data_IF_684119655382
#
_entry.id   IF_684119655382
#
_cell.length_a   1.000
_cell.length_b   1.000
_cell.length_c   1.000
_cell.angle_alpha   90.00
_cell.angle_beta   90.00
_cell.angle_gamma   90.00
#
_symmetry.space_group_name_H-M   'P 1'
#
loop_
_entity.id
_entity.type
_entity.pdbx_description
1 polymer ?
#
# COMPACT_ATOMS: atom_id res chain seq x y z
N UNK A 1 -1.81 1.44 -23.85
CA UNK A 1 -1.74 1.68 -22.17
C UNK A 1 -1.08 0.33 -21.80
N UNK A 2 -0.69 -0.09 -20.50
CA UNK A 2 0.27 -1.53 -19.88
C UNK A 2 -1.47 -1.61 -18.61
N UNK A 3 -2.10 -1.28 -18.40
CA UNK A 3 -3.04 -1.48 -17.53
C UNK A 3 -4.12 -0.87 -17.72
N UNK A 4 -5.15 -1.68 -17.98
CA UNK A 4 -6.57 -1.10 -18.14
C UNK A 4 -7.40 -0.85 -17.39
N UNK A 5 -7.85 0.23 -16.75
CA UNK A 5 -8.61 0.82 -15.24
C UNK A 5 -9.95 1.02 -15.63
N UNK A 6 -10.54 0.78 -14.26
CA UNK A 6 -11.95 0.88 -14.17
C UNK A 6 -12.39 2.28 -15.03
N UNK A 7 -11.95 3.45 -14.90
CA UNK A 7 -12.05 4.61 -14.87
C UNK A 7 -11.98 4.48 -16.81
N UNK A 8 -10.96 3.86 -17.50
CA UNK A 8 -10.81 3.79 -18.97
C UNK A 8 -11.99 2.62 -19.40
N UNK A 9 -12.44 1.56 -18.64
CA UNK A 9 -13.99 1.13 -19.52
C UNK A 9 -14.86 1.95 -18.73
N UNK A 10 -15.49 2.74 -17.94
CA UNK A 10 -16.25 3.93 -18.21
C UNK A 10 -16.23 5.03 -19.02
N UNK A 11 -15.09 5.79 -19.79
CA UNK A 11 -14.67 6.76 -20.81
C UNK A 11 -15.18 5.89 -22.07
N UNK A 12 -14.82 4.47 -22.39
CA UNK A 12 -15.47 3.59 -23.38
C UNK A 12 -17.23 3.59 -23.62
N UNK A 13 -17.70 3.03 -22.22
CA UNK A 13 -19.54 2.98 -22.41
C UNK A 13 -19.60 4.46 -22.53
N UNK A 14 -19.14 5.50 -21.93
CA UNK A 14 -19.73 7.06 -22.13
C UNK A 14 -19.77 7.32 -23.64
N UNK A 15 -18.42 6.87 -24.22
CA UNK A 15 -18.27 7.35 -26.20
C UNK A 15 -19.50 6.67 -26.49
N UNK A 16 -20.08 5.48 -26.26
CA UNK A 16 -20.86 5.14 -26.82
C UNK A 16 -22.32 5.65 -26.98
N UNK A 17 -22.38 6.51 -25.71
CA UNK A 17 -23.53 7.01 -25.16
C UNK A 17 -23.44 8.64 -25.75
N UNK A 18 -22.43 8.80 -26.95
CA UNK A 18 -22.90 10.32 -27.32
C UNK A 18 -23.43 10.01 -28.54
N UNK A 19 -23.88 11.21 -28.98
CA UNK A 19 -24.44 11.28 -30.31
C UNK A 19 -24.13 11.17 -31.56
N UNK A 20 -22.64 11.02 -31.26
CA UNK A 20 -21.93 10.88 -32.65
C UNK A 20 -20.84 10.18 -32.01
N UNK A 21 -20.59 8.53 -31.57
CA UNK A 21 -19.74 7.90 -31.03
C UNK A 21 -18.15 7.85 -32.39
N UNK A 22 -16.89 7.68 -32.05
CA UNK A 22 -15.98 7.50 -32.29
C UNK A 22 -15.95 6.16 -32.50
N UNK A 23 -15.98 5.93 -34.04
CA UNK A 23 -15.88 4.55 -34.79
C UNK A 23 -14.51 3.83 -34.40
N UNK A 24 -13.28 4.50 -34.31
CA UNK A 24 -11.71 4.06 -34.16
C UNK A 24 -11.27 5.79 -33.03
N UNK A 25 -10.46 4.89 -32.22
CA UNK A 25 -10.39 5.37 -30.74
C UNK A 25 -9.40 4.93 -30.01
N UNK A 26 -8.35 5.45 -29.08
CA UNK A 26 -7.57 5.02 -28.16
C UNK A 26 -7.71 4.97 -27.25
N UNK A 27 -7.37 4.77 -25.95
CA UNK A 27 -7.50 5.11 -24.40
C UNK A 27 -5.78 5.18 -23.65
N UNK A 28 -6.16 6.13 -22.77
CA UNK A 28 -4.71 5.84 -21.92
C UNK A 28 -3.40 5.76 -22.82
N UNK A 29 -3.55 6.66 -23.74
CA UNK A 29 -1.93 7.45 -24.43
C UNK A 29 -2.31 8.88 -24.46
N UNK A 30 -1.48 9.35 -23.38
CA UNK A 30 -0.92 11.07 -23.03
C UNK A 30 -0.48 11.50 -24.16
N UNK A 31 -0.05 11.32 -24.81
CA UNK A 31 0.73 12.28 -26.07
C UNK A 31 0.43 11.73 -27.39
N UNK A 32 -1.00 11.87 -27.01
CA UNK A 32 -1.75 11.23 -28.53
C UNK A 32 -1.31 12.23 -29.80
N UNK A 33 -0.47 12.65 -30.85
CA UNK A 33 -0.77 12.85 -31.62
C UNK A 33 -1.82 13.15 -32.61
N UNK A 34 -2.79 11.87 -32.43
CA UNK A 34 -3.92 11.62 -33.72
C UNK A 34 -4.87 12.04 -32.47
N UNK A 35 -5.08 12.70 -31.51
CA UNK A 35 -6.39 13.22 -30.71
C UNK A 35 -7.35 12.33 -30.78
N UNK A 36 -6.95 10.94 -31.07
CA UNK A 36 -7.99 9.62 -30.73
C UNK A 36 -8.17 9.16 -29.71
N UNK A 37 -7.43 9.65 -28.71
CA UNK A 37 -7.44 9.09 -27.39
C UNK A 37 -8.48 9.69 -26.51
N UNK A 38 -9.61 8.73 -26.14
CA UNK A 38 -10.57 8.86 -24.96
C UNK A 38 -9.90 10.11 -23.97
N UNK A 39 -10.84 10.75 -22.91
CA UNK A 39 -10.27 11.20 -21.77
C UNK A 39 -10.69 10.31 -20.70
N UNK A 40 -10.04 10.52 -20.07
CA UNK A 40 -10.29 9.41 -18.85
C UNK A 40 -10.55 10.12 -17.65
N UNK A 41 -11.47 10.28 -16.61
CA UNK A 41 -11.76 10.64 -15.50
C UNK A 41 -10.78 10.37 -14.48
N UNK A 42 -9.58 10.69 -13.51
CA UNK A 42 -8.68 10.07 -12.59
C UNK A 42 -9.33 10.01 -11.57
N UNK A 43 -10.78 10.29 -11.60
CA UNK A 43 -10.92 10.79 -10.01
C UNK A 43 -12.17 9.04 -9.82
N UNK A 44 -12.30 8.76 -10.89
CA UNK A 44 -13.34 7.49 -10.96
C UNK A 44 -13.12 6.48 -10.34
N UNK A 45 -13.92 6.27 -9.34
CA UNK A 45 -13.76 4.72 -8.45
C UNK A 45 -14.90 4.47 -8.92
N UNK A 46 -15.11 2.67 -8.38
CA UNK A 46 -15.85 1.60 -8.64
C UNK A 46 -15.70 0.87 -7.21
N UNK A 47 -14.80 1.53 -6.35
CA UNK A 47 -14.35 0.85 -5.08
C UNK A 47 -15.59 1.30 -4.27
N UNK A 48 -16.33 0.08 -3.02
CA UNK A 48 -17.60 0.02 -2.42
C UNK A 48 -17.12 1.34 -1.27
N UNK A 49 -18.00 1.85 -0.72
CA UNK A 49 -17.77 2.78 0.34
C UNK A 49 -17.32 1.71 1.50
N UNK A 50 -16.84 2.43 2.17
CA UNK A 50 -16.33 1.70 3.80
C UNK A 50 -15.28 0.34 3.51
N UNK A 51 -14.50 0.31 1.91
CA UNK A 51 -13.70 -0.36 1.61
C UNK A 51 -12.32 0.27 1.89
N UNK A 52 -11.26 -0.49 2.78
CA UNK A 52 -10.03 0.44 3.10
C UNK A 52 -9.07 -0.03 2.56
N UNK A 53 -8.67 0.81 1.82
CA UNK A 53 -7.61 0.71 0.68
C UNK A 53 -5.85 0.62 0.89
N UNK A 54 -5.33 -0.25 1.28
CA UNK A 54 -4.01 0.42 1.29
C UNK A 54 -2.93 -0.51 0.53
N UNK A 55 -1.41 0.58 0.45
CA UNK A 55 -0.32 0.15 -0.76
C UNK A 55 0.64 -0.02 0.23
N UNK A 56 1.40 -1.03 -0.14
CA UNK A 56 2.76 -1.06 0.23
C UNK A 56 3.51 -0.99 -0.57
N UNK A 57 5.35 -0.25 -0.42
CA UNK A 57 5.83 -0.37 -1.12
C UNK A 57 7.23 -1.11 -0.99
N UNK A 58 7.87 -2.18 -1.14
CA UNK A 58 8.61 -3.19 0.09
C UNK A 58 9.36 -3.30 -0.95
N UNK A 59 10.58 -3.85 -0.85
CA UNK A 59 11.96 -4.32 -1.39
C UNK A 59 11.73 -5.91 -1.17
N UNK A 60 12.29 -6.27 -2.89
CA UNK A 60 11.90 -8.06 -2.58
C UNK A 60 13.00 -8.64 -1.73
N UNK A 61 12.20 -9.55 -1.13
CA UNK A 61 12.95 -10.53 0.44
C UNK A 61 13.07 -9.94 0.99
N UNK A 62 12.90 -8.43 1.68
CA UNK A 62 12.53 -7.97 2.69
C UNK A 62 11.62 -8.29 3.76
N UNK A 63 10.56 -9.35 3.21
CA UNK A 63 9.71 -9.79 4.21
C UNK A 63 8.23 -9.22 4.19
N UNK A 64 8.39 -7.66 3.19
CA UNK A 64 7.02 -6.71 3.46
C UNK A 64 5.62 -7.87 2.40
N UNK A 65 6.20 -8.61 1.79
CA UNK A 65 4.95 -9.50 1.20
C UNK A 65 4.36 -10.88 1.92
N UNK A 66 5.56 -11.46 2.95
CA UNK A 66 4.98 -12.22 4.08
C UNK A 66 3.94 -11.38 4.87
N UNK A 67 4.54 -10.33 5.44
CA UNK A 67 3.52 -9.87 6.30
C UNK A 67 2.66 -8.92 5.67
N UNK A 68 2.27 -9.07 5.03
CA UNK A 68 1.07 -8.09 3.72
C UNK A 68 0.41 -9.79 3.86
N UNK A 69 0.76 -10.59 3.30
CA UNK A 69 -0.04 -11.57 3.65
C UNK A 69 -0.53 -12.22 4.58
N UNK A 70 0.28 -11.74 5.94
CA UNK A 70 -0.20 -12.60 7.20
C UNK A 70 -1.36 -11.29 7.62
N UNK A 71 -1.28 -10.09 7.35
CA UNK A 71 -2.36 -8.77 7.46
C UNK A 71 -3.46 -9.24 6.91
N UNK A 72 -3.59 -10.23 5.28
CA UNK A 72 -4.64 -10.21 4.94
C UNK A 72 -5.60 -11.98 5.80
N UNK A 73 -5.07 -12.68 6.02
CA UNK A 73 -4.98 -13.97 7.23
C UNK A 73 -5.93 -12.89 8.29
N UNK A 74 -5.02 -12.60 9.34
CA UNK A 74 -5.51 -11.88 10.43
C UNK A 74 -6.93 -11.09 9.69
N UNK A 75 -7.10 -10.00 9.03
CA UNK A 75 -8.34 -9.33 8.67
C UNK A 75 -9.44 -10.29 8.08
N UNK A 76 -9.05 -11.33 7.55
CA UNK A 76 -10.20 -12.17 6.53
C UNK A 76 -10.18 -13.58 7.53
N UNK A 77 -9.83 -14.63 8.64
CA UNK A 77 -9.95 -15.44 9.21
C UNK A 77 -10.63 -14.83 10.72
N UNK A 78 -10.20 -13.98 11.17
CA UNK A 78 -9.91 -13.23 12.68
C UNK A 78 -11.19 -12.43 12.76
N UNK A 79 -11.68 -11.72 11.73
CA UNK A 79 -12.70 -10.73 11.84
C UNK A 79 -13.51 -10.65 10.74
N UNK A 80 -14.89 -10.35 11.33
CA UNK A 80 -15.99 -9.90 9.94
C UNK A 80 -15.91 -9.42 8.71
N UNK A 81 -14.72 -9.06 8.57
CA UNK A 81 -14.25 -8.50 7.17
C UNK A 81 -13.97 -9.61 6.51
N UNK A 82 -14.10 -9.00 4.73
CA UNK A 82 -13.08 -9.73 3.81
C UNK A 82 -12.06 -8.98 3.45
N UNK A 83 -10.91 -9.94 2.71
CA UNK A 83 -10.06 -9.03 2.36
C UNK A 83 -9.17 -9.90 1.16
N UNK A 84 -8.84 -9.04 0.49
CA UNK A 84 -8.44 -9.23 -1.32
C UNK A 84 -6.75 -8.49 -1.00
N UNK A 85 -5.54 -9.25 -1.67
CA UNK A 85 -4.61 -8.88 -2.08
C UNK A 85 -3.65 -9.07 -3.41
N UNK A 86 -3.28 -8.33 -3.76
CA UNK A 86 -3.14 -8.32 -5.21
C UNK A 86 -1.38 -7.96 -5.11
N UNK A 87 -0.28 -8.66 -5.14
CA UNK A 87 1.23 -8.44 -5.26
C UNK A 87 1.86 -8.22 -6.41
N UNK A 88 2.08 -7.03 -7.01
CA UNK A 88 3.03 -6.82 -8.15
C UNK A 88 4.65 -6.98 -7.65
N UNK A 89 4.93 -8.00 -8.85
CA UNK A 89 6.59 -7.71 -8.77
C UNK A 89 7.61 -7.56 -9.85
N UNK A 90 8.51 -6.23 -9.45
CA UNK A 90 9.62 -5.92 -10.41
C UNK A 90 9.84 -7.68 -11.28
N UNK A 91 10.33 -7.40 -12.39
CA UNK A 91 10.62 -8.72 -13.45
C UNK A 91 12.54 -8.73 -12.54
N UNK A 92 13.23 -7.83 -12.30
CA UNK A 92 14.39 -7.98 -12.31
C UNK A 92 14.60 -8.58 -10.81
N UNK A 93 15.71 -9.29 -10.71
CA UNK A 93 16.46 -9.98 -10.06
C UNK A 93 17.28 -9.34 -8.54
N UNK A 94 16.83 -9.27 -7.47
CA UNK A 94 17.30 -8.93 -6.35
C UNK A 94 17.44 -7.28 -6.34
N UNK A 95 16.73 -7.23 -5.06
CA UNK A 95 16.57 -5.69 -5.11
C UNK A 95 15.26 -4.92 -5.58
N UNK A 96 14.40 -5.76 -6.23
CA UNK A 96 13.38 -5.27 -6.97
C UNK A 96 12.13 -4.55 -6.17
N UNK A 97 11.83 -3.90 -6.66
CA UNK A 97 10.32 -2.74 -5.94
C UNK A 97 9.55 -3.91 -5.51
N UNK A 98 8.74 -4.35 -4.86
CA UNK A 98 7.39 -5.21 -4.43
C UNK A 98 6.47 -4.14 -4.42
N UNK A 99 5.10 -4.25 -4.66
CA UNK A 99 4.14 -3.28 -4.41
C UNK A 99 2.49 -4.25 -4.27
N UNK A 100 2.49 -4.24 -2.92
CA UNK A 100 1.28 -4.88 -2.20
C UNK A 100 0.12 -4.22 -2.17
N UNK A 101 -1.07 -4.72 -2.90
CA UNK A 101 -2.30 -4.04 -2.61
C UNK A 101 -3.32 -4.44 -2.00
N UNK A 102 -4.07 -4.05 -1.05
CA UNK A 102 -4.73 -4.65 -0.13
C UNK A 102 -5.97 -4.47 0.15
N UNK A 103 -7.04 -4.98 -0.02
CA UNK A 103 -8.36 -3.90 0.49
C UNK A 103 -8.95 -5.38 1.35
N UNK A 104 -10.15 -4.12 2.29
CA UNK A 104 -10.48 -4.66 3.41
C UNK A 104 -11.78 -4.19 4.04
N UNK A 105 -13.03 -4.94 3.87
CA UNK A 105 -14.10 -4.49 3.95
C UNK A 105 -15.46 -5.25 4.27
N UNK A 106 -16.71 -4.53 4.78
CA UNK A 106 -17.49 -5.63 5.23
C UNK A 106 -18.17 -6.38 4.62
N UNK A 107 -18.07 -5.91 2.80
CA UNK A 107 -18.75 -7.36 1.57
C UNK A 107 -17.45 -7.53 1.05
N UNK A 108 -18.28 -8.62 0.38
CA UNK A 108 -17.30 -9.55 -0.46
C UNK A 108 -16.99 -8.60 -1.24
N UNK A 109 -15.08 -8.38 -1.65
CA UNK A 109 -14.58 -8.01 -2.50
C UNK A 109 -13.82 -8.67 -4.00
N UNK A 110 -14.74 -8.27 -4.87
CA UNK A 110 -14.46 -8.99 -6.48
C UNK A 110 -13.90 -7.25 -7.05
N UNK A 111 -12.31 -7.16 -6.55
CA UNK A 111 -11.90 -6.10 -7.51
C UNK A 111 -10.76 -6.66 -8.20
N UNK A 112 -10.57 -7.01 -9.42
CA UNK A 112 -9.44 -7.43 -10.82
C UNK A 112 -8.77 -6.74 -10.96
N UNK A 113 -8.95 -5.40 -10.18
CA UNK A 113 -7.68 -3.75 -10.73
C UNK A 113 -6.64 -3.59 -9.53
N UNK A 114 -5.81 -3.01 -9.96
CA UNK A 114 -5.49 -2.39 -8.97
C UNK A 114 -5.44 -1.39 -8.23
N UNK A 115 -5.49 -0.86 -7.07
CA UNK A 115 -5.32 0.14 -6.19
C UNK A 115 -4.73 1.09 -7.07
N UNK A 116 -5.32 2.58 -7.21
CA UNK A 116 -4.89 3.56 -7.36
C UNK A 116 -5.17 4.91 -6.55
N UNK A 117 -5.96 4.63 -5.45
CA UNK A 117 -6.33 5.65 -4.48
C UNK A 117 -6.67 4.83 -3.51
N UNK A 118 -6.00 5.09 -2.58
CA UNK A 118 -5.23 4.20 -0.90
C UNK A 118 -5.80 5.34 0.21
N UNK A 119 -6.25 4.77 1.36
CA UNK A 119 -6.42 5.79 2.06
C UNK A 119 -5.34 5.41 3.42
N UNK A 120 -4.03 4.38 2.80
CA UNK A 120 -3.24 4.38 3.38
C UNK A 120 -2.03 3.62 2.44
N UNK A 121 -1.08 4.68 2.82
CA UNK A 121 0.02 3.99 1.81
C UNK A 121 1.48 4.21 2.30
N UNK A 122 1.99 2.81 2.36
CA UNK A 122 3.59 2.53 3.42
C UNK A 122 4.76 2.60 2.42
N UNK A 123 5.85 3.07 2.35
CA UNK A 123 6.81 3.27 1.77
C UNK A 123 7.88 2.60 2.90
N UNK A 124 8.39 1.25 2.86
CA UNK A 124 9.08 0.44 3.75
C UNK A 124 10.97 1.12 3.36
N UNK A 125 11.42 1.53 2.23
CA UNK A 125 12.25 1.95 1.17
C UNK A 125 12.36 2.93 1.21
N UNK A 126 12.80 4.42 2.22
CA UNK A 126 12.82 5.67 2.03
C UNK A 126 13.08 6.54 0.80
N UNK A 127 14.18 5.77 -0.10
CA UNK A 127 14.76 5.37 -0.98
C UNK A 127 14.23 5.53 -2.50
N UNK A 128 12.85 4.65 -2.07
CA UNK A 128 11.93 4.65 -2.94
C UNK A 128 11.07 5.90 -3.56
N UNK A 129 10.67 7.06 -2.61
CA UNK A 129 10.39 8.27 -2.76
C UNK A 129 10.74 9.15 -4.05
N UNK A 130 11.60 8.59 -4.27
CA UNK A 130 12.74 9.32 -5.49
C UNK A 130 12.33 8.66 -6.67
N UNK A 131 12.23 6.96 -6.44
CA UNK A 131 12.30 6.16 -7.64
C UNK A 131 10.88 5.82 -7.96
N UNK A 132 9.66 6.17 -7.41
CA UNK A 132 8.47 5.39 -7.67
C UNK A 132 7.72 6.89 -7.33
N UNK A 133 6.73 6.63 -8.31
CA UNK A 133 5.58 7.63 -7.60
C UNK A 133 4.65 7.31 -6.18
N UNK A 134 5.26 7.10 -5.21
CA UNK A 134 4.28 6.49 -3.99
C UNK A 134 3.32 7.35 -3.62
N UNK A 135 3.96 8.50 -4.11
CA UNK A 135 2.60 9.41 -3.26
C UNK A 135 1.69 9.67 -4.32
N UNK A 136 1.55 9.44 -5.17
CA UNK A 136 0.38 9.56 -6.18
C UNK A 136 -1.05 7.89 -5.92
N UNK A 137 -0.52 7.15 -4.84
CA UNK A 137 -0.65 6.02 -4.79
C UNK A 137 -2.39 6.25 -3.82
N UNK A 138 -1.21 7.60 -2.61
CA UNK A 138 -2.20 8.50 -1.75
C UNK A 138 -3.93 8.87 -2.58
N UNK A 139 -4.57 8.86 -1.84
CA UNK A 139 -5.86 9.87 -2.01
C UNK A 139 -5.82 10.87 -1.27
N UNK A 140 -6.77 12.04 -0.87
CA UNK A 140 -6.69 13.04 -0.25
C UNK A 140 -7.09 12.82 1.28
N UNK A 141 -6.18 13.01 2.19
CA UNK A 141 -6.29 12.57 3.61
C UNK A 141 -5.89 11.24 4.04
N UNK A 142 -4.92 10.77 3.26
CA UNK A 142 -4.40 9.57 3.60
C UNK A 142 -3.26 9.46 4.30
N UNK A 143 -3.53 8.90 5.13
CA UNK A 143 -2.09 8.54 5.92
C UNK A 143 -1.12 7.76 4.43
N UNK A 144 0.39 8.29 5.59
CA UNK A 144 1.70 7.86 4.28
C UNK A 144 2.24 7.48 5.66
N UNK A 145 2.88 6.64 5.47
CA UNK A 145 3.87 5.96 6.94
C UNK A 145 5.38 5.68 6.24
N UNK A 146 6.64 6.22 6.30
CA UNK A 146 7.23 6.10 5.72
C UNK A 146 8.36 4.98 6.78
N UNK A 147 9.29 4.41 6.41
CA UNK A 147 10.48 3.95 7.02
C UNK A 147 11.70 4.97 6.79
N UNK A 148 11.66 5.72 7.68
CA UNK A 148 12.60 6.47 7.04
C UNK A 148 14.15 6.32 8.41
N UNK A 149 15.36 6.57 8.00
CA UNK A 149 16.26 6.64 9.03
C UNK A 149 16.71 8.47 9.75
N UNK A 150 15.24 9.23 9.88
CA UNK A 150 15.24 10.16 10.19
C UNK A 150 13.86 10.25 11.22
N UNK A 151 14.18 11.09 12.48
CA UNK A 151 12.78 11.53 13.49
C UNK A 151 12.03 12.26 12.87
N UNK A 152 11.17 12.64 13.50
CA UNK A 152 9.64 13.39 12.89
C UNK A 152 9.58 14.77 12.74
N UNK A 153 10.84 15.37 13.50
CA UNK A 153 10.88 16.83 13.13
C UNK A 153 12.01 17.09 12.16
N UNK A 154 12.64 15.71 11.83
CA UNK A 154 13.96 15.92 10.27
C UNK A 154 13.24 15.72 9.33
N UNK A 155 12.68 14.44 9.31
CA UNK A 155 11.64 13.78 7.93
C UNK A 155 11.15 14.47 6.69
N UNK A 156 10.76 15.68 7.63
CA UNK A 156 10.12 16.64 6.66
C UNK A 156 11.36 17.29 5.29
N UNK A 157 12.53 18.15 5.94
CA UNK A 157 13.12 18.25 5.08
C UNK A 157 14.37 17.41 4.23
N UNK A 158 14.29 16.07 4.36
CA UNK A 158 14.47 15.10 3.65
C UNK A 158 13.70 14.70 2.52
N UNK A 159 12.63 15.08 2.62
CA UNK A 159 11.73 14.85 1.20
C UNK A 159 11.96 15.75 0.53
N UNK A 160 11.75 15.37 -0.97
CA UNK A 160 11.65 15.78 -2.39
C UNK A 160 10.27 16.79 -2.13
N UNK A 161 10.71 17.85 -2.89
CA UNK A 161 9.68 19.15 -3.11
C UNK A 161 8.63 18.46 -4.19
N UNK A 162 8.46 17.67 -4.58
CA UNK A 162 7.57 16.96 -4.90
C UNK A 162 6.69 16.03 -3.88
N UNK A 163 7.18 15.37 -3.13
CA UNK A 163 6.73 14.84 -2.00
C UNK A 163 5.87 15.90 -1.45
N UNK A 164 6.70 16.87 -0.42
CA UNK A 164 6.52 18.28 0.49
C UNK A 164 5.35 18.73 -0.61
N UNK A 165 5.43 18.80 -1.93
CA UNK A 165 3.99 19.13 -1.99
C UNK A 165 2.45 18.40 -2.34
N UNK A 166 2.49 16.88 -2.45
CA UNK A 166 1.80 15.56 -2.77
C UNK A 166 0.99 15.98 -1.37
N UNK A 167 2.36 15.88 0.04
CA UNK A 167 1.70 16.03 1.24
C UNK A 167 0.83 16.87 1.65
N UNK A 168 1.12 18.31 1.52
CA UNK A 168 0.40 19.66 1.63
C UNK A 168 -1.20 19.38 1.09
N UNK A 169 -0.49 19.50 -0.38
CA UNK A 169 -2.33 19.64 -1.59
C UNK A 169 -3.15 18.21 -1.23
N UNK A 170 -3.04 16.83 -0.88
CA UNK A 170 -3.90 16.16 -0.62
C UNK A 170 -3.88 15.87 1.04
N UNK A 171 -3.58 16.69 1.84
CA UNK A 171 -3.60 17.05 3.42
C UNK A 171 -3.31 15.46 3.70
N UNK A 172 -2.12 14.57 3.66
CA UNK A 172 -1.45 13.49 4.01
C UNK A 172 -1.09 13.57 5.36
N UNK A 173 -1.58 12.53 6.32
CA UNK A 173 -1.04 12.25 7.88
C UNK A 173 -0.08 11.32 7.27
N UNK A 174 1.41 12.62 7.95
CA UNK A 174 2.71 11.95 7.43
C UNK A 174 3.07 10.91 8.72
N UNK A 175 3.65 9.71 9.10
CA UNK A 175 4.33 9.33 9.55
C UNK A 175 5.46 8.61 9.35
N UNK A 176 6.34 8.82 10.29
CA UNK A 176 8.03 8.06 10.53
C UNK A 176 8.33 7.25 11.45
N UNK A 177 8.91 6.10 11.35
CA UNK A 177 9.64 5.46 12.13
C UNK A 177 10.90 4.86 11.86
N UNK A 178 11.78 4.96 12.24
CA UNK A 178 13.00 4.31 12.11
C UNK A 178 12.94 2.48 12.81
N UNK A 179 12.37 2.12 11.40
CA UNK A 179 12.03 0.59 11.67
C UNK A 179 13.35 0.07 11.80
N UNK A 180 14.69 0.41 11.38
CA UNK A 180 15.73 -0.48 11.48
C UNK A 180 16.64 -0.48 12.79
N UNK A 181 16.24 0.70 13.53
CA UNK A 181 17.01 0.77 14.69
C UNK A 181 16.16 0.13 15.35
N UNK A 182 14.63 -0.02 15.60
CA UNK A 182 13.96 -0.29 15.80
C UNK A 182 14.00 -1.84 16.27
N UNK A 183 14.53 -2.68 14.83
CA UNK A 183 14.81 -3.97 14.41
C UNK A 183 15.86 -4.82 15.42
N UNK A 184 16.88 -3.55 15.47
CA UNK A 184 17.91 -4.20 15.69
C UNK A 184 18.15 -3.88 17.44
N UNK A 185 17.42 -3.00 17.90
CA UNK A 185 17.34 -3.12 19.64
C UNK A 185 16.14 -4.20 20.40
N UNK A 186 15.41 -4.77 19.19
CA UNK A 186 14.72 -5.90 19.17
C UNK A 186 15.21 -7.38 18.97
N UNK A 187 16.48 -6.76 18.71
CA UNK A 187 16.96 -8.12 18.31
C UNK A 187 16.92 -8.80 17.35
N UNK A 188 16.07 -8.38 16.34
CA UNK A 188 15.66 -8.90 14.64
C UNK A 188 16.54 -8.75 13.56
N UNK A 189 17.85 -7.54 13.57
CA UNK A 189 18.59 -7.20 13.14
C UNK A 189 18.16 -6.17 11.56
N UNK A 190 17.96 -6.58 10.61
CA UNK A 190 17.79 -5.17 9.45
C UNK A 190 16.17 -5.93 9.50
N UNK A 191 15.41 -7.15 9.90
CA UNK A 191 13.71 -7.33 10.08
C UNK A 191 12.77 -6.44 10.27
N UNK A 192 12.72 -5.05 9.31
CA UNK A 192 11.41 -4.33 10.07
C UNK A 192 10.15 -4.74 9.46
N UNK A 193 9.69 -5.96 8.72
CA UNK A 193 8.53 -6.45 8.51
C UNK A 193 7.44 -6.25 9.38
N UNK A 194 7.87 -7.19 10.27
CA UNK A 194 6.77 -7.18 11.37
C UNK A 194 6.65 -5.71 12.37
N UNK A 195 7.65 -4.87 11.95
CA UNK A 195 7.51 -3.42 12.77
C UNK A 195 6.58 -2.45 12.65
N UNK A 196 6.38 -3.14 10.66
CA UNK A 196 6.03 -1.64 9.66
C UNK A 196 4.46 -2.39 9.76
N UNK A 197 4.23 -4.22 9.69
CA UNK A 197 2.62 -4.41 10.07
C UNK A 197 2.46 -3.91 11.10
N UNK A 198 2.80 -3.91 12.80
CA UNK A 198 2.58 -2.95 13.90
C UNK A 198 2.41 -1.60 13.60
N UNK A 199 2.90 -1.14 13.11
CA UNK A 199 1.94 0.35 12.74
C UNK A 199 0.99 0.83 11.69
N UNK A 200 0.98 -0.42 10.54
CA UNK A 200 -0.37 -0.63 9.39
C UNK A 200 -1.07 -0.40 10.47
N UNK A 201 -1.54 -1.78 11.13
CA UNK A 201 -2.41 -1.89 12.32
C UNK A 201 -2.95 -0.96 13.40
N UNK A 202 -2.34 -0.23 13.68
CA UNK A 202 -2.04 1.02 15.14
C UNK A 202 -2.83 2.56 14.35
N UNK A 203 -2.45 2.22 13.22
CA UNK A 203 -2.83 3.24 12.33
C UNK A 203 -3.72 3.58 11.58
N UNK A 204 -4.12 2.51 10.74
CA UNK A 204 -5.02 2.35 9.66
C UNK A 204 -6.27 2.50 10.15
N UNK A 205 -6.70 1.79 11.65
CA UNK A 205 -8.08 1.74 12.16
C UNK A 205 -8.83 0.74 11.28
N UNK A 206 -7.76 -0.46 10.76
CA UNK A 206 -8.93 -1.85 10.42
C UNK A 206 -9.32 -2.43 11.26
N UNK A 207 -8.50 -2.77 12.83
CA UNK A 207 -8.85 -3.39 13.80
C UNK A 207 -8.48 -2.43 15.08
N UNK A 208 -9.19 -2.60 16.26
CA UNK A 208 -8.78 -2.06 17.52
C UNK A 208 -7.34 -2.51 17.87
N UNK A 209 -6.45 -1.87 18.45
CA UNK A 209 -5.24 -1.85 18.50
C UNK A 209 -4.74 -2.97 19.02
N UNK A 210 -5.78 -3.41 20.46
CA UNK A 210 -5.33 -4.35 21.72
C UNK A 210 -5.83 -5.60 20.81
N UNK A 211 -6.87 -5.51 19.94
CA UNK A 211 -7.06 -6.49 19.27
C UNK A 211 -5.88 -7.11 17.97
N UNK A 212 -5.73 -6.25 17.22
CA UNK A 212 -4.36 -6.42 16.26
C UNK A 212 -3.10 -7.21 16.86
N UNK A 213 -2.73 -6.31 18.23
CA UNK A 213 -1.52 -6.77 18.95
C UNK A 213 -1.73 -8.39 18.93
N UNK A 214 -2.95 -9.17 19.83
CA UNK A 214 -2.99 -10.16 19.96
C UNK A 214 -2.85 -11.14 18.33
N UNK A 215 -3.24 -10.50 17.90
CA UNK A 215 -3.80 -11.37 16.37
C UNK A 215 -1.93 -11.30 16.12
N UNK A 216 -1.28 -10.40 16.04
CA UNK A 216 0.04 -10.35 15.41
C UNK A 216 0.95 -11.41 16.41
N UNK A 217 0.81 -11.74 17.80
CA UNK A 217 1.57 -11.96 18.28
C UNK A 217 1.54 -13.44 18.22
N UNK A 218 -0.04 -13.83 17.64
CA UNK A 218 -0.57 -15.04 17.74
C UNK A 218 0.21 -15.53 16.32
N UNK A 219 -0.01 -14.79 14.73
CA UNK A 219 1.04 -15.28 13.68
C UNK A 219 2.33 -15.17 13.85
N UNK A 220 2.92 -14.40 14.75
CA UNK A 220 4.63 -14.43 14.91
C UNK A 220 5.06 -15.86 15.63
N UNK A 221 3.77 -16.82 16.52
CA UNK A 221 4.23 -17.74 16.90
C UNK A 221 4.00 -18.74 16.18
N UNK A 222 3.18 -18.87 15.50
CA UNK A 222 2.88 -19.83 14.18
C UNK A 222 4.12 -19.91 13.20
N UNK A 223 4.64 -18.58 12.86
CA UNK A 223 5.56 -18.57 11.88
C UNK A 223 6.66 -18.70 12.38
N UNK A 224 6.96 -18.35 13.67
CA UNK A 224 8.47 -18.43 13.78
C UNK A 224 8.97 -19.47 15.01
N UNK A 225 7.75 -19.84 15.29
CA UNK A 225 7.83 -21.21 16.66
C UNK A 225 8.92 -21.83 16.64
N UNK A 226 8.95 -22.79 15.24
CA UNK A 226 9.82 -23.90 14.91
C UNK A 226 11.17 -23.18 14.75
N UNK A 227 11.68 -21.53 14.81
CA UNK A 227 13.06 -21.63 14.80
C UNK A 227 13.63 -20.98 16.08
N UNK A 228 12.83 -21.14 17.41
CA UNK A 228 13.02 -21.05 18.36
C UNK A 228 12.54 -20.31 19.62
N UNK A 229 12.35 -19.96 20.88
CA UNK A 229 11.72 -19.04 21.60
C UNK A 229 12.26 -18.08 21.58
N UNK A 230 13.44 -17.77 21.16
CA UNK A 230 14.22 -16.00 21.22
C UNK A 230 14.18 -15.08 20.06
N UNK A 231 13.49 -16.31 18.89
CA UNK A 231 13.28 -15.79 17.93
C UNK A 231 11.68 -15.40 18.01
N UNK A 232 11.17 -15.91 18.74
CA UNK A 232 9.62 -15.36 19.12
C UNK A 232 9.59 -13.90 19.71
N UNK A 233 10.16 -14.12 20.56
CA UNK A 233 10.40 -13.19 21.69
C UNK A 233 10.36 -11.71 21.43
N UNK A 234 12.07 -12.08 19.86
CA UNK A 234 12.66 -10.70 19.64
C UNK A 234 11.45 -10.06 18.77
N UNK A 235 10.42 -10.80 18.23
CA UNK A 235 9.42 -9.85 17.70
C UNK A 235 8.35 -9.85 18.61
N UNK A 236 8.32 -10.60 19.42
CA UNK A 236 7.54 -9.14 20.56
C UNK A 236 7.40 -8.56 20.76
N UNK A 237 8.95 -8.35 20.77
CA UNK A 237 9.75 -6.75 21.48
C UNK A 237 9.24 -5.92 20.20
N UNK A 238 9.18 -6.06 19.40
CA UNK A 238 9.07 -4.99 18.04
C UNK A 238 7.51 -4.83 18.27
N UNK A 239 6.39 -5.78 18.62
CA UNK A 239 5.04 -5.10 18.63
C UNK A 239 4.82 -4.29 19.69
#
# INVERSE_FOLDING_TARGET
SKEFTPAMAKAIFDELNTPRPKSHFTIGINDDVTHLSLKVDPEFSVDAPGVVQAVFFGLGADGTVGANKNSIKIIGEDTPNFAQGFFVYDSKKSGAVTISHLRFGPNPIRAPYLIRQASFVACHQFDFLDKYDVVGYAERGAVLLLNAPYDKDEVWDHLSAEVQQAVISKGLRLYAIDGYTVAREAGMGNRINTIMQVCFFAISGVLPREEAIEHIKSAIRKTYGKRGESVVLANFAAV
#
